data_IF_872604410400
#
_entry.id   IF_872604410400
#
_cell.length_a   1.000
_cell.length_b   1.000
_cell.length_c   1.000
_cell.angle_alpha   90.00
_cell.angle_beta   90.00
_cell.angle_gamma   90.00
#
_symmetry.space_group_name_H-M   'P 1'
#
loop_
_entity.id
_entity.type
_entity.pdbx_description
1 polymer ?
#
# COMPACT_ATOMS: atom_id res chain seq x y z
N UNK A 1 -3.97 -17.00 0.62
CA UNK A 1 -3.00 -16.71 0.57
C UNK A 1 -2.22 -16.10 1.58
N UNK A 2 -0.88 -16.80 2.29
CA UNK A 2 -0.46 -16.56 3.59
C UNK A 2 0.39 -15.40 3.24
N UNK A 3 0.50 -14.25 3.95
CA UNK A 3 1.55 -13.19 4.16
C UNK A 3 2.73 -13.85 4.96
N UNK A 4 3.85 -13.57 4.81
CA UNK A 4 5.06 -13.90 5.27
C UNK A 4 5.80 -12.93 6.09
N UNK A 5 6.27 -13.13 7.82
CA UNK A 5 6.90 -12.28 8.13
C UNK A 5 8.79 -12.65 8.79
N UNK A 6 9.49 -11.58 8.05
CA UNK A 6 11.02 -12.78 8.13
C UNK A 6 11.76 -11.42 8.97
N UNK A 7 12.76 -11.41 9.36
CA UNK A 7 13.43 -10.67 9.86
C UNK A 7 15.02 -10.65 10.06
N UNK A 8 15.84 -9.24 9.23
CA UNK A 8 17.10 -9.45 9.11
C UNK A 8 17.65 -8.16 10.07
N UNK A 9 18.77 -8.15 10.82
CA UNK A 9 19.21 -7.54 11.54
C UNK A 9 18.98 -6.22 11.12
N UNK A 10 18.07 -5.01 10.67
CA UNK A 10 17.96 -3.96 10.59
C UNK A 10 16.56 -3.92 10.11
N UNK A 11 16.12 -4.93 9.97
CA UNK A 11 14.59 -4.93 8.67
C UNK A 11 13.83 -5.85 9.09
N UNK A 12 12.46 -5.86 9.57
CA UNK A 12 11.38 -6.87 9.29
C UNK A 12 10.83 -6.40 8.04
N UNK A 13 10.96 -7.59 7.24
CA UNK A 13 10.34 -7.93 5.86
C UNK A 13 8.85 -8.19 6.27
N UNK A 14 8.13 -8.17 5.49
CA UNK A 14 6.23 -8.20 5.39
C UNK A 14 6.43 -8.46 3.81
N UNK A 15 6.47 -10.04 3.35
CA UNK A 15 5.60 -10.48 1.92
C UNK A 15 4.51 -10.90 1.87
N UNK A 16 4.28 -10.79 0.39
CA UNK A 16 2.65 -11.39 -0.11
C UNK A 16 3.20 -11.72 -1.48
N UNK A 17 3.57 -13.34 -1.17
CA UNK A 17 3.82 -13.66 -2.46
C UNK A 17 2.96 -13.72 -3.84
N UNK A 18 3.28 -14.09 -4.24
CA UNK A 18 2.41 -14.74 -6.25
C UNK A 18 1.87 -15.78 -5.97
N UNK A 19 0.16 -15.78 -6.18
CA UNK A 19 -0.35 -17.31 -6.20
C UNK A 19 -0.40 -17.43 -7.60
N UNK A 20 -0.06 -18.17 -8.22
CA UNK A 20 0.10 -18.54 -9.65
C UNK A 20 -1.73 -19.20 -10.20
N UNK A 21 -2.44 -19.67 -9.44
CA UNK A 21 -3.61 -20.30 -9.01
C UNK A 21 -4.15 -18.93 -9.60
N UNK A 22 -4.59 -18.19 -8.56
CA UNK A 22 -5.57 -17.15 -8.12
C UNK A 22 -5.28 -16.07 -9.27
N UNK A 23 -4.00 -16.03 -9.53
CA UNK A 23 -3.34 -14.46 -10.63
C UNK A 23 -3.64 -15.04 -11.93
N UNK A 24 -3.57 -16.23 -12.53
CA UNK A 24 -3.39 -16.64 -13.96
C UNK A 24 -2.22 -16.03 -14.49
N UNK A 25 -1.32 -15.13 -14.03
CA UNK A 25 0.02 -14.47 -14.32
C UNK A 25 0.86 -15.39 -14.61
N UNK A 26 1.80 -15.33 -15.99
CA UNK A 26 2.77 -15.91 -16.41
C UNK A 26 4.43 -15.99 -16.07
N UNK A 27 4.27 -14.93 -15.59
CA UNK A 27 5.29 -14.64 -14.93
C UNK A 27 5.80 -13.22 -13.97
N UNK A 28 6.69 -12.79 -13.21
CA UNK A 28 6.68 -12.15 -12.41
C UNK A 28 5.70 -11.60 -10.98
N UNK A 29 5.67 -10.57 -10.19
CA UNK A 29 4.60 -10.32 -8.92
C UNK A 29 5.54 -10.54 -7.74
N UNK A 30 4.57 -10.61 -6.81
CA UNK A 30 5.21 -10.66 -4.99
C UNK A 30 5.27 -9.03 -4.98
N UNK A 31 4.57 -8.58 -3.70
CA UNK A 31 5.12 -7.63 -3.15
C UNK A 31 5.65 -7.57 -1.30
N UNK A 32 6.51 -6.91 -0.90
CA UNK A 32 7.29 -6.90 0.13
C UNK A 32 7.31 -5.73 0.18
N UNK A 33 7.15 -5.51 1.33
CA UNK A 33 7.78 -4.34 3.26
C UNK A 33 8.55 -4.26 3.86
N UNK A 34 9.50 -3.78 3.67
CA UNK A 34 10.72 -3.35 4.45
C UNK A 34 10.34 -2.63 5.68
N UNK A 35 9.99 -2.98 6.61
CA UNK A 35 9.45 -2.04 7.84
C UNK A 35 11.07 -1.92 9.01
N UNK A 36 11.81 -0.83 9.07
CA UNK A 36 12.97 -0.54 10.07
C UNK A 36 12.48 -0.87 11.06
N UNK A 37 13.36 -1.68 12.20
CA UNK A 37 12.97 -1.68 13.18
C UNK A 37 13.60 -0.89 14.28
N UNK A 38 13.98 0.37 14.23
CA UNK A 38 14.50 1.49 14.66
C UNK A 38 13.45 2.24 14.57
N UNK A 39 12.62 2.30 13.60
CA UNK A 39 11.49 3.53 13.14
C UNK A 39 10.57 2.73 13.81
N UNK A 40 9.85 1.25 13.95
CA UNK A 40 8.70 0.60 14.23
C UNK A 40 8.91 -0.50 15.01
N UNK A 41 8.27 -0.80 16.11
CA UNK A 41 8.80 -2.30 16.76
C UNK A 41 7.92 -3.42 15.81
N UNK A 42 8.76 -4.11 15.49
CA UNK A 42 7.94 -5.24 15.00
C UNK A 42 6.43 -6.38 15.65
N UNK A 43 6.65 -5.92 16.76
CA UNK A 43 4.65 -6.54 17.84
C UNK A 43 3.84 -5.49 16.87
N UNK A 44 4.51 -4.05 16.64
CA UNK A 44 3.49 -3.42 15.96
C UNK A 44 3.26 -3.42 14.59
N UNK A 45 3.81 -4.59 14.21
CA UNK A 45 3.45 -4.72 12.14
C UNK A 45 3.02 -5.97 12.21
N UNK A 46 1.62 -5.63 11.67
CA UNK A 46 0.16 -6.54 11.39
C UNK A 46 -0.20 -6.03 9.71
N UNK A 47 -0.64 -7.43 9.29
CA UNK A 47 -0.42 -7.55 8.08
C UNK A 47 -2.41 -7.62 8.27
N UNK A 48 -2.55 -6.42 7.84
CA UNK A 48 -4.07 -6.26 7.95
C UNK A 48 -5.50 -6.75 6.79
N UNK A 49 -4.49 -6.79 5.43
CA UNK A 49 -5.07 -7.61 4.01
C UNK A 49 -3.72 -8.06 3.29
N UNK A 50 -4.31 -9.00 2.33
CA UNK A 50 -3.58 -9.38 1.28
C UNK A 50 -4.01 -10.50 0.13
N UNK A 51 -4.72 -9.36 -1.04
CA UNK A 51 -5.63 -9.58 -2.06
C UNK A 51 -4.40 -9.96 -3.16
N UNK A 52 -4.36 -11.11 -4.10
CA UNK A 52 -4.31 -11.63 -5.48
C UNK A 52 -4.69 -12.06 -6.55
N UNK A 53 -5.03 -11.35 -7.07
CA UNK A 53 -5.93 -11.57 -8.47
C UNK A 53 -5.16 -10.79 -9.89
N UNK A 54 -5.98 -11.78 -10.82
CA UNK A 54 -5.35 -11.57 -12.14
C UNK A 54 -5.05 -10.13 -12.01
N UNK A 55 -5.95 -9.14 -12.25
CA UNK A 55 -5.64 -7.67 -12.13
C UNK A 55 -4.83 -6.87 -11.15
N UNK A 56 -5.07 -7.65 -9.68
CA UNK A 56 -4.43 -6.67 -9.18
C UNK A 56 -3.53 -7.60 -8.11
N UNK A 57 -2.34 -6.88 -7.41
CA UNK A 57 -1.63 -7.43 -6.20
C UNK A 57 -1.65 -6.34 -5.06
N UNK A 58 -2.28 -6.50 -3.62
CA UNK A 58 -2.26 -5.56 -3.04
C UNK A 58 -2.19 -6.09 -1.60
N UNK A 59 -1.24 -5.72 -0.48
CA UNK A 59 -0.91 -5.59 0.81
C UNK A 59 -1.14 -5.00 1.40
N UNK A 60 -1.92 -4.76 2.18
CA UNK A 60 -2.05 -3.43 3.65
C UNK A 60 -1.28 -4.41 4.31
N UNK A 61 -0.81 -3.07 5.33
CA UNK A 61 -0.10 -3.67 6.63
C UNK A 61 0.37 -2.08 7.20
N UNK A 62 -0.66 -2.75 8.60
CA UNK A 62 -0.67 -1.42 10.01
C UNK A 62 0.59 -1.44 10.78
N UNK A 63 1.12 -0.27 10.84
CA UNK A 63 2.06 0.32 11.79
C UNK A 63 2.15 1.17 12.86
N UNK A 64 2.27 0.76 13.96
CA UNK A 64 2.71 1.83 15.06
C UNK A 64 4.45 2.11 15.78
N UNK A 65 4.89 3.27 14.68
CA UNK A 65 6.09 4.07 14.55
C UNK A 65 5.92 4.23 16.10
N UNK A 66 7.57 4.43 16.53
CA UNK A 66 7.69 5.09 18.26
C UNK A 66 7.28 6.59 17.78
N UNK A 67 7.81 7.35 16.98
CA UNK A 67 6.96 8.72 16.89
C UNK A 67 6.14 8.94 15.56
N UNK A 68 4.99 9.06 16.26
CA UNK A 68 3.17 9.47 15.46
C UNK A 68 3.54 10.79 15.13
N UNK A 69 2.28 11.44 14.44
CA UNK A 69 1.80 12.96 14.94
C UNK A 69 0.74 12.52 15.71
N UNK A 70 0.44 13.32 16.78
CA UNK A 70 -0.83 12.84 17.73
C UNK A 70 -2.16 12.78 17.00
N UNK A 71 -2.58 13.02 15.69
CA UNK A 71 -3.42 13.30 15.07
C UNK A 71 -3.82 12.15 14.48
N UNK A 72 -2.62 10.64 14.10
CA UNK A 72 -2.73 9.62 13.88
C UNK A 72 -2.76 8.74 15.31
N UNK A 73 -3.40 7.57 15.17
CA UNK A 73 -3.51 6.67 15.92
C UNK A 73 -2.82 5.48 15.58
N UNK A 74 -2.22 5.41 13.99
CA UNK A 74 -1.71 4.32 13.75
C UNK A 74 -1.19 4.90 12.36
N UNK A 75 -0.32 4.12 11.78
CA UNK A 75 -0.10 3.73 9.99
C UNK A 75 -0.67 2.61 9.54
N UNK A 76 -1.20 3.06 7.97
CA UNK A 76 -1.11 1.74 7.25
C UNK A 76 -0.91 1.86 5.78
N UNK A 77 -0.04 0.91 5.65
CA UNK A 77 0.61 1.25 4.26
C UNK A 77 0.11 0.49 3.21
N UNK A 78 -0.51 0.35 2.36
CA UNK A 78 -1.47 -0.60 1.31
C UNK A 78 -0.16 -0.35 0.09
N UNK A 79 0.46 -1.44 -0.32
CA UNK A 79 1.53 -1.52 -1.19
C UNK A 79 0.66 -2.08 -2.19
N UNK A 80 0.64 -1.56 -3.72
CA UNK A 80 -0.18 -2.39 -4.58
C UNK A 80 0.77 -2.45 -5.78
N UNK A 81 0.35 -3.59 -6.99
CA UNK A 81 0.59 -3.81 -8.12
C UNK A 81 -0.12 -4.00 -8.76
N UNK A 82 -0.13 -3.68 -10.06
CA UNK A 82 -0.99 -3.69 -11.20
C UNK A 82 -0.43 -3.95 -12.19
N UNK A 83 -0.49 -5.23 -12.90
CA UNK A 83 -0.37 -5.53 -14.45
C UNK A 83 -0.14 -4.70 -15.35
N UNK A 84 0.36 -4.94 -16.06
CA UNK A 84 0.03 -4.32 -17.62
C UNK A 84 -0.84 -4.60 -18.14
N UNK A 85 -1.62 -6.06 -18.74
CA UNK A 85 -2.25 -6.41 -18.59
C UNK A 85 -3.33 -6.62 -18.14
N UNK A 86 -3.70 -6.10 -16.85
CA UNK A 86 -4.52 -5.75 -16.17
C UNK A 86 -5.67 -4.74 -16.57
N UNK A 87 -7.02 -5.20 -16.16
CA UNK A 87 -8.34 -4.81 -15.99
C UNK A 87 -8.34 -3.51 -14.98
N UNK A 88 -8.12 -2.33 -15.18
CA UNK A 88 -7.77 -1.24 -14.81
C UNK A 88 -8.75 -0.87 -14.05
N UNK A 89 -10.07 -0.94 -14.33
CA UNK A 89 -11.76 -1.25 -13.44
C UNK A 89 -11.90 -1.75 -12.47
N UNK A 90 -11.29 -2.76 -12.58
CA UNK A 90 -11.32 -4.04 -11.41
C UNK A 90 -10.36 -3.81 -10.59
N UNK A 91 -9.28 -3.37 -10.90
CA UNK A 91 -8.14 -3.19 -9.73
C UNK A 91 -8.50 -1.64 -8.99
N UNK A 92 -8.85 -0.36 -9.54
CA UNK A 92 -9.23 0.57 -8.99
C UNK A 92 -10.52 -0.22 -7.98
N UNK A 93 -11.43 -0.90 -8.35
CA UNK A 93 -12.53 -1.54 -7.38
C UNK A 93 -12.21 -2.16 -6.04
N UNK A 94 -11.18 -3.24 -6.44
CA UNK A 94 -10.54 -3.65 -5.41
C UNK A 94 -9.78 -3.06 -4.10
N UNK A 95 -9.24 -1.68 -5.09
CA UNK A 95 -8.27 -0.68 -3.88
C UNK A 95 -9.51 0.07 -3.12
N UNK A 96 -10.14 0.85 -4.11
CA UNK A 96 -11.41 1.23 -3.34
C UNK A 96 -12.29 0.24 -2.39
N UNK A 97 -12.86 -0.92 -2.97
CA UNK A 97 -13.61 -1.72 -1.58
C UNK A 97 -12.72 -1.83 -0.01
N UNK A 98 -10.91 -1.89 -0.79
CA UNK A 98 -10.21 -2.42 0.46
C UNK A 98 -10.26 -1.05 1.50
N UNK A 99 -10.03 -0.11 0.80
CA UNK A 99 -9.14 0.69 1.28
C UNK A 99 -10.55 1.64 2.19
N UNK A 100 -11.76 1.86 1.66
CA UNK A 100 -13.30 2.34 2.69
C UNK A 100 -13.02 1.34 3.26
N UNK A 101 -13.12 0.27 3.72
CA UNK A 101 -12.93 -0.92 4.52
C UNK A 101 -12.25 -0.58 5.62
N UNK A 102 -10.28 -0.28 5.55
CA UNK A 102 -9.80 0.12 6.35
C UNK A 102 -9.88 1.41 6.82
N UNK A 103 -10.56 2.20 6.26
CA UNK A 103 -10.85 3.86 6.66
C UNK A 103 -12.37 3.38 7.73
N UNK A 104 -12.99 2.66 7.51
CA UNK A 104 -14.22 2.29 8.48
C UNK A 104 -13.24 1.24 9.74
N UNK A 105 -12.87 0.90 9.52
CA UNK A 105 -12.01 0.13 11.11
C UNK A 105 -11.50 0.55 11.22
N UNK A 106 -10.27 1.28 10.82
CA UNK A 106 -9.59 2.29 11.47
C UNK A 106 -9.80 4.10 10.82
N UNK A 107 -10.63 4.43 11.47
CA UNK A 107 -10.94 6.21 11.40
C UNK A 107 -10.04 7.15 11.72
N UNK A 108 -9.04 6.96 12.38
CA UNK A 108 -8.11 7.76 13.21
C UNK A 108 -6.30 7.49 11.80
N UNK A 109 -6.40 6.31 11.36
CA UNK A 109 -5.10 6.51 10.79
C UNK A 109 -4.55 6.54 9.60
N UNK A 110 -3.22 6.64 9.72
CA UNK A 110 -3.16 7.58 8.69
C UNK A 110 -2.58 6.25 7.16
N UNK A 111 -3.74 6.76 6.41
CA UNK A 111 -3.18 5.85 5.23
C UNK A 111 -2.78 6.42 3.92
N UNK A 112 -1.79 5.55 3.39
CA UNK A 112 -1.11 5.69 2.08
C UNK A 112 -1.19 4.25 1.18
N UNK A 113 -1.65 4.74 -0.21
CA UNK A 113 -1.57 3.43 -1.05
C UNK A 113 -0.13 3.59 -2.05
N UNK A 114 0.45 2.71 -2.34
CA UNK A 114 1.61 3.11 -3.37
C UNK A 114 2.22 1.73 -3.45
N UNK A 115 2.94 2.14 -5.19
CA UNK A 115 3.01 1.16 -5.78
C UNK A 115 3.13 1.36 -7.25
N UNK A 116 3.29 0.20 -8.05
CA UNK A 116 3.46 0.37 -9.61
C UNK A 116 1.80 0.03 -10.30
N UNK A 117 1.07 0.86 -10.69
CA UNK A 117 -0.24 1.02 -11.28
C UNK A 117 0.10 0.67 -12.59
N UNK A 118 1.07 0.82 -13.50
CA UNK A 118 1.24 0.63 -15.05
C UNK A 118 0.78 1.73 -15.70
N UNK A 119 -0.94 1.39 -16.23
CA UNK A 119 -1.33 2.25 -16.62
C UNK A 119 -2.70 2.87 -16.00
N UNK A 120 -3.09 2.35 -14.87
CA UNK A 120 -4.41 2.47 -14.34
C UNK A 120 -3.75 3.77 -13.08
N UNK A 121 -5.14 4.86 -13.18
CA UNK A 121 -5.22 6.15 -11.93
C UNK A 121 -6.09 5.51 -11.23
N UNK A 122 -6.26 5.95 -9.85
CA UNK A 122 -7.39 5.70 -8.94
C UNK A 122 -8.45 7.31 -9.16
N UNK A 123 -9.37 6.87 -9.73
CA UNK A 123 -10.20 7.79 -10.35
C UNK A 123 -10.50 8.87 -9.28
N UNK A 124 -10.92 10.46 -9.50
CA UNK A 124 -10.82 11.35 -8.39
C UNK A 124 -12.00 11.06 -7.32
N UNK A 125 -12.85 9.56 -7.31
CA UNK A 125 -13.85 9.82 -6.71
C UNK A 125 -13.46 8.64 -5.32
N UNK A 126 -12.06 8.91 -4.96
CA UNK A 126 -11.68 8.17 -4.02
C UNK A 126 -11.34 9.62 -3.32
N UNK A 127 -12.64 9.52 -2.20
CA UNK A 127 -12.76 11.25 -2.09
C UNK A 127 -11.23 10.84 -0.23
N UNK A 128 -10.80 12.16 -0.63
CA UNK A 128 -10.03 12.29 0.60
C UNK A 128 -8.68 11.82 0.68
N UNK A 129 -8.21 11.47 -0.33
CA UNK A 129 -6.52 10.76 -1.16
C UNK A 129 -6.23 12.16 -1.77
N UNK A 130 -5.17 12.64 -1.43
CA UNK A 130 -3.84 12.95 -2.32
C UNK A 130 -3.25 12.03 -3.07
N UNK A 131 -2.92 12.48 -4.18
CA UNK A 131 -1.70 12.27 -5.21
C UNK A 131 -0.76 13.13 -5.06
N UNK A 132 0.66 12.45 -4.65
CA UNK A 132 1.86 13.16 -4.45
C UNK A 132 3.13 13.43 -5.41
N UNK A 133 2.91 12.16 -6.18
CA UNK A 133 3.83 11.92 -7.05
C UNK A 133 3.53 12.82 -8.33
N UNK A 134 4.36 13.72 -8.48
CA UNK A 134 3.92 14.19 -9.60
C UNK A 134 4.97 14.52 -11.21
N UNK A 135 6.23 13.42 -10.84
CA UNK A 135 7.30 12.92 -11.58
C UNK A 135 7.36 12.11 -12.25
N UNK A 136 7.86 12.07 -14.06
CA UNK A 136 7.63 10.87 -14.28
C UNK A 136 8.62 10.11 -13.64
N UNK A 137 7.89 8.65 -13.39
CA UNK A 137 8.83 7.75 -12.80
C UNK A 137 9.70 6.28 -13.69
N UNK A 138 8.91 6.57 -15.01
CA UNK A 138 9.51 5.51 -16.24
C UNK A 138 9.50 6.53 -17.57
N UNK A 139 10.59 6.89 -17.75
CA UNK A 139 10.35 7.60 -19.75
C UNK A 139 9.71 8.81 -19.18
N UNK A 140 8.41 8.80 -19.73
CA UNK A 140 7.40 10.76 -19.78
C UNK A 140 6.52 10.20 -18.81
N UNK A 141 6.25 8.99 -18.22
CA UNK A 141 5.02 8.63 -17.70
C UNK A 141 5.36 8.06 -16.33
N UNK A 142 4.08 8.65 -15.38
CA UNK A 142 4.09 8.08 -14.10
C UNK A 142 3.22 7.07 -13.38
N UNK A 143 3.93 5.71 -13.39
CA UNK A 143 3.21 4.39 -13.23
C UNK A 143 3.50 4.14 -11.82
N UNK A 144 4.34 4.70 -11.04
CA UNK A 144 4.34 4.52 -9.70
C UNK A 144 3.72 5.53 -9.39
N UNK A 145 3.10 5.41 -7.94
CA UNK A 145 1.72 6.30 -7.42
C UNK A 145 2.08 6.48 -6.03
N UNK A 146 1.91 7.31 -5.51
CA UNK A 146 1.59 7.25 -4.23
C UNK A 146 0.36 8.51 -3.42
N UNK A 147 -0.89 7.60 -2.95
CA UNK A 147 -1.38 8.43 -2.65
C UNK A 147 -1.73 8.52 -0.55
N UNK A 148 -2.26 9.56 -0.33
CA UNK A 148 -2.48 9.44 0.79
C UNK A 148 -3.84 10.24 1.43
N UNK A 149 -4.67 10.04 2.69
CA UNK A 149 -5.59 10.68 3.77
C UNK A 149 -5.40 11.65 4.16
N UNK A 150 -4.40 12.63 3.83
CA UNK A 150 -3.54 13.74 4.25
C UNK A 150 -3.40 14.89 2.81
N UNK A 151 -3.87 16.04 3.37
CA UNK A 151 -3.33 16.75 2.02
C UNK A 151 -2.51 17.49 2.28
N UNK A 152 -2.16 17.60 3.28
CA UNK A 152 -0.33 18.37 3.68
C UNK A 152 0.29 17.47 4.91
N UNK A 153 1.21 17.97 4.72
CA UNK A 153 2.27 16.86 5.76
C UNK A 153 1.91 18.25 7.33
N UNK A 154 1.77 17.29 8.23
CA UNK A 154 1.63 18.02 9.37
C UNK A 154 2.72 19.03 9.66
N UNK A 155 2.21 20.10 9.83
CA UNK A 155 3.49 21.27 10.23
C UNK A 155 3.50 20.85 11.85
N UNK A 156 5.17 20.45 11.56
CA UNK A 156 5.57 19.60 12.69
C UNK A 156 6.33 21.29 13.62
N UNK A 157 4.83 21.74 14.71
CA UNK A 157 5.08 23.01 15.20
C UNK A 157 6.07 22.41 16.38
N UNK A 158 7.45 22.60 16.13
CA UNK A 158 8.72 22.57 17.84
C UNK A 158 8.26 23.72 18.49
#
# INVERSE_FOLDING_TARGET
MESRTQQSNCFLMVRADRDRTLSRKKSAGGLILYVNIKWCNPGHVTVKETICTPDIELLAVGLRPYYLPREFSHAIVVVVYIPPSANAARACDVIHSTVARLQTDHPGAFLTINGDFNHAKLPKTLTGFTQYVKCSTRENKILDMMYANVKEAPLTTT
#
